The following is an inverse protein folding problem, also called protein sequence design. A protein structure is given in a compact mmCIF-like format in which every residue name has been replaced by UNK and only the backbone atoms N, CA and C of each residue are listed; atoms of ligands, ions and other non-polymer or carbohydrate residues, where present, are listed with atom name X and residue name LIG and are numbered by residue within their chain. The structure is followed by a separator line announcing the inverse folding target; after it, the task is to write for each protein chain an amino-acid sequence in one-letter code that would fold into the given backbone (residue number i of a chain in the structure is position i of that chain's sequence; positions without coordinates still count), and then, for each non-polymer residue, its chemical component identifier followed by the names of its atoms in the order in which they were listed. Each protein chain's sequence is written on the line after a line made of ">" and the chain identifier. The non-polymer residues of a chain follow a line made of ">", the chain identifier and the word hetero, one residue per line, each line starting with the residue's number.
data_IF_893375081232
#
_entry.id   IF_893375081232
#
_cell.length_a   1.000
_cell.length_b   1.000
_cell.length_c   1.000
_cell.angle_alpha   90.00
_cell.angle_beta   90.00
_cell.angle_gamma   90.00
#
_symmetry.space_group_name_H-M   'P 1'
#
loop_
_entity.id
_entity.type
_entity.pdbx_description
1 polymer ?
#
# COMPACT_ATOMS: atom_id res chain seq x y z
N UNK A 1 17.79 10.05 41.00
CA UNK A 1 18.07 8.81 40.38
C UNK A 1 17.11 9.08 39.16
N UNK A 2 17.06 8.92 37.78
CA UNK A 2 15.88 8.53 37.13
C UNK A 2 15.31 7.45 37.10
N UNK A 3 13.96 7.15 37.45
CA UNK A 3 12.75 6.00 37.94
C UNK A 3 13.32 5.16 36.65
N UNK A 4 13.08 3.89 36.50
CA UNK A 4 12.78 2.72 35.57
C UNK A 4 12.31 3.17 34.26
N UNK A 5 12.47 3.69 32.92
CA UNK A 5 11.99 3.89 31.78
C UNK A 5 10.59 2.36 31.98
N UNK A 6 9.81 3.22 31.49
CA UNK A 6 8.78 2.33 31.88
C UNK A 6 8.67 1.01 30.46
N UNK A 7 9.01 0.16 30.44
CA UNK A 7 8.93 -1.16 29.31
C UNK A 7 7.58 -0.85 28.21
N UNK A 8 8.45 -0.19 27.00
CA UNK A 8 7.84 -0.19 25.53
C UNK A 8 7.22 -1.25 25.22
N UNK A 9 5.98 -1.59 25.08
CA UNK A 9 5.39 -2.22 24.26
C UNK A 9 6.15 -1.98 22.95
N UNK A 10 6.52 -3.70 22.25
CA UNK A 10 6.69 -3.47 20.91
C UNK A 10 5.51 -3.14 19.90
N UNK A 11 5.74 -2.63 18.75
CA UNK A 11 5.22 -2.39 17.63
C UNK A 11 4.05 -3.24 17.00
N UNK A 12 3.39 -3.26 16.79
CA UNK A 12 2.21 -3.87 16.09
C UNK A 12 2.30 -4.08 14.48
N UNK A 13 2.59 -4.82 13.86
CA UNK A 13 2.71 -4.35 12.30
C UNK A 13 1.39 -5.02 11.46
N UNK A 14 0.73 -3.88 11.01
CA UNK A 14 -0.32 -3.95 10.05
C UNK A 14 -0.16 -4.08 8.46
N UNK A 15 0.05 -4.89 7.67
CA UNK A 15 0.12 -4.72 6.29
C UNK A 15 -0.87 -4.34 5.46
N UNK A 16 -0.27 -3.61 4.73
CA UNK A 16 -1.52 -3.16 3.44
C UNK A 16 -0.80 -2.88 2.42
N UNK A 17 -1.64 -3.63 1.63
CA UNK A 17 -1.21 -3.83 0.22
C UNK A 17 -1.96 -4.30 -0.96
N UNK A 18 -1.84 -3.65 -2.19
CA UNK A 18 -2.43 -3.80 -3.41
C UNK A 18 -3.38 -4.48 -4.15
N UNK A 19 -4.08 -5.33 -4.48
CA UNK A 19 -4.47 -6.74 -5.39
C UNK A 19 -3.90 -6.88 -6.22
N UNK A 20 -3.38 -6.09 -7.10
CA UNK A 20 -2.59 -6.88 -7.93
C UNK A 20 -0.96 -7.42 -7.65
N UNK A 21 -0.74 -7.18 -6.08
CA UNK A 21 0.49 -7.42 -5.68
C UNK A 21 0.47 -7.77 -3.99
N UNK A 22 -0.61 -8.81 -3.49
CA UNK A 22 -0.92 -9.18 -2.23
C UNK A 22 -0.05 -9.88 -1.72
N UNK A 23 1.39 -10.77 -1.87
CA UNK A 23 1.79 -11.57 -1.78
C UNK A 23 2.03 -11.63 -0.45
N UNK A 24 2.89 -10.53 0.65
CA UNK A 24 2.85 -10.68 2.09
C UNK A 24 1.70 -10.80 2.82
N UNK A 25 0.41 -10.47 2.19
CA UNK A 25 -0.73 -10.69 3.22
C UNK A 25 -1.23 -11.94 2.52
N UNK A 26 -0.83 -12.65 1.37
CA UNK A 26 -1.33 -14.10 1.20
C UNK A 26 -0.29 -15.03 2.04
N UNK A 27 1.21 -14.15 2.35
CA UNK A 27 1.94 -15.21 2.84
C UNK A 27 1.96 -15.46 4.49
N UNK A 28 1.31 -14.42 4.97
CA UNK A 28 0.86 -14.17 6.59
C UNK A 28 -0.09 -15.04 6.75
N UNK A 29 -0.81 -15.20 5.87
CA UNK A 29 -2.46 -16.19 6.27
C UNK A 29 -2.42 -17.41 5.11
N UNK A 30 -1.40 -17.86 5.04
CA UNK A 30 -1.35 -18.99 4.18
C UNK A 30 -0.08 -19.60 4.64
N UNK A 31 0.06 -19.73 5.40
CA UNK A 31 1.81 -20.41 5.74
C UNK A 31 2.97 -20.07 5.16
N UNK A 32 3.16 -19.14 4.91
CA UNK A 32 4.05 -18.56 3.81
C UNK A 32 3.81 -18.43 2.67
N UNK A 33 2.81 -18.99 2.00
CA UNK A 33 2.30 -19.24 0.62
C UNK A 33 2.11 -17.85 -0.08
N UNK A 34 2.10 -17.87 -1.17
CA UNK A 34 2.45 -16.74 -2.17
C UNK A 34 1.13 -16.60 -3.23
N UNK A 35 0.78 -17.91 -3.60
CA UNK A 35 0.25 -18.11 -4.76
C UNK A 35 -1.10 -17.51 -5.20
N UNK A 36 -1.08 -16.76 -6.19
CA UNK A 36 -2.81 -15.88 -6.23
C UNK A 36 -4.04 -16.52 -6.44
N UNK A 37 -3.57 -17.79 -6.96
CA UNK A 37 -4.95 -18.39 -6.32
C UNK A 37 -5.28 -19.06 -5.03
N UNK A 38 -4.86 -19.05 -4.08
CA UNK A 38 -5.13 -18.44 -2.51
C UNK A 38 -5.86 -17.06 -2.60
N UNK A 39 -5.80 -15.92 -3.41
CA UNK A 39 -7.03 -14.55 -3.20
C UNK A 39 -8.10 -15.47 -3.48
N UNK A 40 -9.26 -14.31 -3.04
CA UNK A 40 -10.78 -14.94 -3.20
C UNK A 40 -11.20 -14.73 -4.62
N UNK A 41 -12.10 -15.50 -5.19
CA UNK A 41 -12.69 -15.20 -6.29
C UNK A 41 -13.63 -14.14 -6.10
N UNK A 42 -13.81 -13.61 -7.85
CA UNK A 42 -14.69 -12.40 -7.47
C UNK A 42 -15.84 -12.48 -8.51
N UNK A 43 -16.99 -12.27 -8.72
CA UNK A 43 -17.69 -12.18 -9.68
C UNK A 43 -18.17 -10.72 -10.34
N UNK A 44 -18.19 -10.81 -11.74
CA UNK A 44 -18.82 -8.88 -12.36
C UNK A 44 -20.25 -9.33 -12.14
N UNK A 45 -20.28 -7.95 -11.20
CA UNK A 45 -21.77 -7.24 -10.98
C UNK A 45 -22.36 -6.15 -12.14
N UNK A 46 -23.42 -7.06 -12.69
CA UNK A 46 -23.64 -5.88 -14.23
C UNK A 46 -24.06 -4.62 -13.59
N UNK A 47 -25.02 -4.79 -12.06
CA UNK A 47 -25.42 -3.15 -11.88
C UNK A 47 -24.55 -2.15 -11.41
N UNK A 48 -23.50 -2.29 -10.86
CA UNK A 48 -22.35 -2.11 -10.31
C UNK A 48 -21.26 -1.88 -11.12
N UNK A 49 -21.12 -2.42 -12.51
CA UNK A 49 -20.31 -2.71 -13.34
C UNK A 49 -18.95 -2.29 -12.24
N UNK A 50 -18.75 -3.61 -11.56
CA UNK A 50 -17.65 -3.81 -10.73
C UNK A 50 -17.43 -5.39 -10.34
N UNK A 51 -16.64 -5.91 -10.08
CA UNK A 51 -16.22 -7.61 -9.53
C UNK A 51 -16.62 -7.25 -8.18
N UNK A 52 -17.03 -8.34 -7.51
CA UNK A 52 -17.18 -8.44 -6.07
C UNK A 52 -17.09 -9.76 -5.15
N UNK A 53 -16.90 -9.58 -3.95
CA UNK A 53 -16.47 -10.92 -3.17
C UNK A 53 -16.91 -11.06 -1.62
N UNK A 54 -17.17 -11.80 -1.10
CA UNK A 54 -17.44 -11.42 0.31
C UNK A 54 -16.95 -12.61 1.14
N UNK A 55 -15.91 -13.66 0.54
CA UNK A 55 -15.91 -14.38 1.10
C UNK A 55 -14.27 -14.02 2.28
N UNK A 56 -13.57 -12.90 2.18
CA UNK A 56 -12.40 -12.93 2.87
C UNK A 56 -12.49 -10.94 3.12
N UNK A 57 -12.72 -10.70 4.26
CA UNK A 57 -12.73 -9.34 4.53
C UNK A 57 -11.21 -8.55 4.54
N UNK A 58 -10.23 -9.34 4.83
CA UNK A 58 -8.95 -8.99 4.33
C UNK A 58 -8.53 -8.72 2.86
N UNK A 59 -9.58 -8.97 1.81
CA UNK A 59 -9.44 -8.59 0.20
C UNK A 59 -10.57 -7.89 -0.03
N UNK A 60 -9.97 -6.89 -0.70
CA UNK A 60 -11.19 -6.05 -1.46
C UNK A 60 -12.41 -6.32 -1.67
N UNK A 61 -13.54 -5.41 -1.04
CA UNK A 61 -15.00 -5.98 -1.45
C UNK A 61 -15.39 -6.31 -2.86
N UNK A 62 -14.97 -5.17 -3.19
CA UNK A 62 -15.11 -4.64 -4.98
C UNK A 62 -13.94 -4.24 -5.35
N UNK A 63 -13.83 -4.34 -6.60
CA UNK A 63 -12.60 -3.87 -7.39
C UNK A 63 -13.38 -3.04 -9.04
N UNK A 64 -12.61 -2.83 -9.43
CA UNK A 64 -12.53 -2.66 -11.12
C UNK A 64 -12.09 -3.84 -12.30
N UNK A 65 -11.27 -4.81 -11.51
CA UNK A 65 -10.32 -5.51 -12.56
C UNK A 65 -9.51 -6.52 -11.44
N UNK A 66 -10.02 -7.71 -11.10
CA UNK A 66 -9.38 -8.63 -10.09
C UNK A 66 -7.50 -8.52 -10.47
N UNK A 67 -7.11 -8.15 -11.68
CA UNK A 67 -5.96 -8.42 -12.33
C UNK A 67 -5.29 -6.86 -12.25
N UNK A 68 -6.40 -6.00 -11.65
CA UNK A 68 -5.49 -4.21 -11.56
C UNK A 68 -4.02 -4.51 -10.81
N UNK A 69 -3.68 -3.40 -11.75
CA UNK A 69 -2.02 -2.79 -10.83
C UNK A 69 -2.03 -1.52 -10.75
N UNK A 70 -2.23 -0.84 -9.73
CA UNK A 70 -2.03 0.60 -9.33
C UNK A 70 -0.93 1.21 -9.48
N UNK A 71 0.14 0.70 -8.94
CA UNK A 71 1.41 1.48 -8.67
C UNK A 71 2.35 0.17 -9.66
N UNK A 72 3.70 0.92 -10.46
CA UNK A 72 4.13 0.19 -11.19
C UNK A 72 5.78 0.06 -9.72
N UNK A 73 5.77 1.14 -9.04
CA UNK A 73 7.22 1.16 -8.83
C UNK A 73 7.63 0.53 -7.36
N UNK A 74 6.34 0.19 -6.52
CA UNK A 74 6.79 -0.83 -5.25
C UNK A 74 6.61 -1.54 -4.82
N UNK A 75 5.68 -2.80 -5.73
CA UNK A 75 5.47 -4.24 -5.31
C UNK A 75 6.46 -5.25 -5.68
N UNK A 76 7.37 -5.61 -4.96
CA UNK A 76 8.05 -6.65 -5.11
C UNK A 76 7.16 -7.95 -5.03
N UNK A 77 6.83 -8.59 -6.03
CA UNK A 77 6.34 -9.90 -6.01
C UNK A 77 7.72 -10.96 -4.99
N UNK A 78 6.79 -11.30 -3.82
CA UNK A 78 8.05 -12.38 -3.01
C UNK A 78 8.98 -11.85 -2.39
N UNK A 79 8.27 -10.77 -1.65
CA UNK A 79 9.28 -9.95 -1.14
C UNK A 79 10.41 -10.71 0.02
N UNK A 80 11.60 -10.51 0.20
CA UNK A 80 12.72 -11.04 1.17
C UNK A 80 12.50 -11.19 2.30
N UNK A 81 11.73 -10.35 2.68
CA UNK A 81 11.19 -9.34 4.14
C UNK A 81 10.07 -10.49 4.71
N UNK A 82 9.13 -11.44 4.00
CA UNK A 82 7.94 -11.59 4.28
C UNK A 82 8.10 -12.81 5.14
N UNK A 83 9.25 -13.65 5.52
CA UNK A 83 9.37 -14.62 6.79
C UNK A 83 9.37 -13.68 7.88
N UNK A 84 10.45 -12.77 8.00
CA UNK A 84 10.46 -11.95 9.08
C UNK A 84 9.04 -11.27 9.52
N UNK A 85 8.53 -10.98 8.38
CA UNK A 85 7.46 -9.53 8.57
C UNK A 85 6.24 -10.73 9.52
N UNK A 86 5.85 -12.27 8.86
CA UNK A 86 5.22 -13.26 9.34
C UNK A 86 5.93 -13.19 10.81
N UNK A 87 7.29 -13.45 10.94
CA UNK A 87 7.45 -13.99 12.59
C UNK A 87 6.89 -12.69 13.37
N UNK A 88 6.93 -11.43 12.86
CA UNK A 88 6.80 -10.44 13.78
C UNK A 88 5.39 -9.87 13.92
N UNK A 89 4.83 -10.49 13.22
CA UNK A 89 3.35 -10.39 13.45
C UNK A 89 2.58 -11.39 14.17
N UNK A 90 3.15 -12.59 13.90
CA UNK A 90 2.78 -13.58 14.62
C UNK A 90 2.75 -13.45 15.84
N UNK A 91 4.09 -13.17 16.56
CA UNK A 91 4.50 -12.95 17.89
C UNK A 91 4.19 -11.48 18.53
N UNK A 92 4.05 -10.70 18.24
CA UNK A 92 3.23 -9.15 18.05
C UNK A 92 1.62 -8.70 18.58
N UNK A 93 1.53 -9.63 17.75
CA UNK A 93 0.17 -9.10 16.79
C UNK A 93 -0.35 -8.18 16.11
N UNK A 94 -0.88 -7.70 15.19
CA UNK A 94 -1.23 -7.16 14.05
C UNK A 94 -2.04 -8.37 12.62
N UNK A 95 -2.10 -7.83 11.39
CA UNK A 95 -2.46 -8.42 10.71
C UNK A 95 -1.87 -7.97 9.02
N UNK A 96 -3.19 -8.18 8.18
CA UNK A 96 -2.96 -7.25 6.81
C UNK A 96 -3.92 -6.52 6.14
N UNK A 97 -4.28 -6.39 5.52
CA UNK A 97 -5.49 -6.30 4.65
C UNK A 97 -4.90 -5.78 2.79
N UNK A 98 -5.51 -6.07 1.87
CA UNK A 98 -5.18 -5.86 0.25
C UNK A 98 -6.85 -4.46 0.19
N UNK A 99 -6.12 -3.80 -0.65
CA UNK A 99 -7.34 -3.02 -1.08
C UNK A 99 -6.64 -3.07 -2.78
N UNK A 100 -8.10 -2.19 -2.95
CA UNK A 100 -8.54 -1.96 -4.90
C UNK A 100 -8.20 -0.85 -5.06
N UNK A 101 -7.99 -0.31 -6.38
CA UNK A 101 -8.23 1.21 -6.78
C UNK A 101 -9.68 1.57 -6.67
N UNK A 102 -10.43 0.89 -6.78
CA UNK A 102 -11.99 0.93 -6.34
C UNK A 102 -12.31 1.46 -5.02
N UNK A 103 -11.91 0.56 -4.44
CA UNK A 103 -12.13 1.32 -2.83
C UNK A 103 -11.06 3.07 -2.45
N UNK A 104 -9.87 2.71 -3.15
CA UNK A 104 -9.24 3.92 -2.95
C UNK A 104 -10.20 5.15 -3.40
N UNK A 105 -10.37 5.09 -4.58
CA UNK A 105 -11.18 6.08 -5.35
C UNK A 105 -12.45 6.69 -4.80
N UNK A 106 -13.41 5.42 -3.77
CA UNK A 106 -14.45 5.61 -3.21
C UNK A 106 -14.08 6.69 -1.95
N UNK A 107 -12.92 6.13 -0.91
CA UNK A 107 -12.71 6.93 0.10
C UNK A 107 -11.64 8.05 -0.61
N UNK A 108 -11.21 8.24 -1.42
CA UNK A 108 -10.47 9.42 -1.94
C UNK A 108 -10.33 11.10 -1.09
N UNK A 109 -11.86 11.38 -1.68
CA UNK A 109 -11.99 12.23 -0.64
C UNK A 109 -12.15 12.60 0.71
N UNK A 110 -12.62 11.93 1.29
CA UNK A 110 -12.30 11.61 2.83
C UNK A 110 -10.54 11.31 3.20
N UNK A 111 -9.57 10.60 2.66
CA UNK A 111 -8.30 10.37 2.60
C UNK A 111 -7.32 11.90 2.04
N UNK A 112 -8.20 12.86 1.25
CA UNK A 112 -7.60 13.79 1.31
C UNK A 112 -8.09 14.74 2.21
N UNK A 113 -9.00 14.98 2.79
CA UNK A 113 -9.45 15.77 3.86
C UNK A 113 -8.19 15.27 5.22
N UNK A 114 -8.38 13.92 5.48
CA UNK A 114 -7.78 13.61 7.00
C UNK A 114 -6.07 13.98 6.20
N UNK A 115 -5.47 13.56 5.19
CA UNK A 115 -4.04 13.97 4.90
C UNK A 115 -3.61 15.60 5.23
N UNK A 116 -4.99 16.39 4.74
CA UNK A 116 -4.75 17.86 4.73
C UNK A 116 -4.73 18.27 5.88
N UNK A 117 -4.96 17.73 7.43
CA UNK A 117 -4.40 18.15 8.56
C UNK A 117 -3.96 17.59 8.69
N UNK A 118 -2.60 16.76 8.49
CA UNK A 118 -1.14 16.52 8.34
C UNK A 118 -0.12 16.93 7.73
N UNK A 119 -0.96 18.42 6.97
CA UNK A 119 -0.35 19.06 5.97
C UNK A 119 0.53 18.56 4.01
N UNK A 120 0.03 17.11 4.41
CA UNK A 120 0.03 16.69 3.17
C UNK A 120 -1.05 16.84 1.84
N UNK A 121 -0.78 17.74 0.95
CA UNK A 121 -1.96 18.20 -0.15
C UNK A 121 -1.57 16.82 -1.27
N UNK A 122 -3.07 16.35 -1.28
CA UNK A 122 -3.24 15.30 -2.52
C UNK A 122 -4.16 16.00 -3.56
N UNK A 123 -3.79 15.89 -5.13
CA UNK A 123 -4.55 16.39 -5.83
C UNK A 123 -5.96 16.41 -5.89
N UNK A 124 -6.54 17.48 -6.52
CA UNK A 124 -7.98 17.38 -6.33
C UNK A 124 -8.53 16.05 -7.22
N UNK A 125 -8.05 16.05 -8.52
CA UNK A 125 -7.86 15.00 -9.42
C UNK A 125 -7.34 13.70 -9.35
N UNK A 126 -7.58 12.44 -9.07
CA UNK A 126 -6.37 11.19 -8.44
C UNK A 126 -6.45 10.85 -9.65
N UNK A 127 -6.24 11.01 -11.01
CA UNK A 127 -5.56 10.70 -12.34
C UNK A 127 -4.14 11.51 -12.31
N UNK A 128 -4.08 11.93 -11.00
CA UNK A 128 -2.84 13.33 -11.07
C UNK A 128 -2.03 12.97 -10.34
N UNK A 129 -2.30 11.84 -9.21
CA UNK A 129 -1.37 10.89 -8.41
C UNK A 129 -0.45 9.97 -9.05
N UNK A 130 0.69 10.09 -8.92
CA UNK A 130 1.67 9.01 -9.29
C UNK A 130 2.11 8.05 -8.88
N UNK A 131 2.20 8.44 -7.11
CA UNK A 131 2.21 7.59 -6.01
C UNK A 131 0.93 7.17 -4.73
N UNK A 132 0.76 5.91 -4.93
CA UNK A 132 -0.54 5.39 -4.12
C UNK A 132 -0.59 5.06 -2.94
N UNK A 133 0.95 5.03 -2.01
CA UNK A 133 1.48 4.00 -1.30
C UNK A 133 0.73 5.02 -0.04
N UNK A 134 0.24 6.19 -0.25
CA UNK A 134 -0.10 6.84 1.24
C UNK A 134 -1.83 6.62 1.19
N UNK A 135 -2.54 6.69 -0.15
CA UNK A 135 -3.57 7.02 -0.38
C UNK A 135 -4.26 5.52 0.09
N UNK A 136 -3.51 4.21 -0.31
CA UNK A 136 -3.54 2.95 0.12
C UNK A 136 -3.58 2.91 1.21
N UNK A 137 -2.30 3.13 2.05
CA UNK A 137 -1.94 3.16 3.59
C UNK A 137 -3.16 3.57 4.43
N UNK A 138 -3.59 5.06 3.33
CA UNK A 138 -4.89 5.15 4.65
C UNK A 138 -6.25 4.55 4.28
N UNK A 139 -6.44 4.54 3.20
CA UNK A 139 -7.60 3.51 2.98
C UNK A 139 -7.31 2.04 3.76
N UNK A 140 -6.61 1.62 3.98
CA UNK A 140 -6.48 0.09 4.26
C UNK A 140 -6.54 0.29 5.78
N UNK A 141 -6.09 1.20 6.68
CA UNK A 141 -6.46 1.69 7.33
C UNK A 141 -7.85 1.65 7.60
N UNK A 142 -7.94 2.82 7.26
CA UNK A 142 -9.80 2.77 7.66
C UNK A 142 -10.94 1.45 7.34
N UNK A 143 -10.42 0.80 5.71
CA UNK A 143 -10.75 -0.41 5.81
C UNK A 143 -10.16 -1.42 7.05
N UNK A 144 -9.98 -1.48 7.10
CA UNK A 144 -9.35 -2.54 8.37
C UNK A 144 -10.09 -2.25 9.76
N UNK A 145 -10.15 -0.83 10.55
CA UNK A 145 -11.14 -0.30 10.80
C UNK A 145 -12.66 -1.06 10.46
N UNK A 146 -13.25 -0.69 9.16
CA UNK A 146 -14.43 -0.81 9.25
C UNK A 146 -14.93 -2.22 9.10
N UNK A 147 -13.74 -3.21 9.11
CA UNK A 147 -14.01 -4.75 9.00
C UNK A 147 -13.85 -5.24 10.26
N UNK A 148 -13.35 -4.40 11.61
CA UNK A 148 -12.66 -5.19 12.55
C UNK A 148 -11.89 -6.01 12.44
N UNK A 149 -10.57 -5.61 11.75
CA UNK A 149 -9.57 -6.23 11.75
C UNK A 149 -8.38 -5.68 12.23
N UNK A 150 -8.30 -4.40 12.68
CA UNK A 150 -7.69 -3.54 13.87
C UNK A 150 -7.62 -4.47 15.49
N UNK A 151 -7.10 -5.65 15.57
CA UNK A 151 -7.12 -6.11 16.88
C UNK A 151 -7.60 -4.74 18.52
N UNK A 152 -8.13 -4.98 19.35
CA UNK A 152 -9.19 -4.32 19.93
C UNK A 152 -7.85 -4.28 21.39
N UNK A 153 -7.37 -3.21 21.68
CA UNK A 153 -6.92 -3.07 22.52
C UNK A 153 -5.43 -2.43 22.97
N UNK A 154 -5.23 -1.39 23.35
CA UNK A 154 -3.52 -0.74 22.96
C UNK A 154 -3.57 -1.50 24.79
N UNK A 155 -2.11 -1.45 25.03
CA UNK A 155 -1.80 -1.17 26.78
C UNK A 155 -2.85 -0.91 27.54
N UNK A 156 -2.80 -1.33 28.79
CA UNK A 156 -3.82 -1.28 29.43
C UNK A 156 -3.67 0.36 29.67
N UNK A 157 -5.16 1.10 29.84
CA UNK A 157 -5.02 2.58 30.02
C UNK A 157 -4.95 3.54 28.60
N UNK A 158 -4.28 2.69 27.63
CA UNK A 158 -4.78 3.89 26.01
C UNK A 158 -5.89 3.73 25.88
N UNK A 159 -6.67 4.96 25.66
CA UNK A 159 -7.98 4.73 24.87
C UNK A 159 -7.48 4.69 23.35
N UNK A 160 -8.26 3.45 22.67
CA UNK A 160 -8.60 3.57 21.09
C UNK A 160 -6.84 3.84 20.52
N UNK A 161 -6.20 2.47 20.48
CA UNK A 161 -4.62 2.56 19.99
C UNK A 161 -4.48 2.83 18.44
N UNK A 162 -3.56 4.25 18.81
CA UNK A 162 -3.10 5.18 17.43
C UNK A 162 -2.48 3.82 16.14
N UNK A 163 -3.12 4.51 15.16
CA UNK A 163 -2.62 3.62 13.79
C UNK A 163 -1.33 4.94 13.40
N UNK A 164 -0.19 4.42 13.51
CA UNK A 164 0.74 5.29 13.30
C UNK A 164 0.95 4.37 11.51
N UNK A 165 1.20 5.41 10.29
CA UNK A 165 1.39 4.68 9.01
C UNK A 165 2.54 5.28 8.89
N UNK A 166 3.09 4.09 8.39
CA UNK A 166 4.92 5.06 8.24
C UNK A 166 5.34 4.22 6.78
N UNK A 167 6.16 5.30 6.29
CA UNK A 167 7.07 5.07 4.99
C UNK A 167 6.32 4.97 3.75
N UNK A 168 5.62 5.46 3.76
CA UNK A 168 4.74 5.38 2.64
C UNK A 168 4.20 7.45 1.97
N UNK A 169 5.21 7.65 0.66
CA UNK A 169 4.89 8.90 -0.79
C UNK A 169 3.31 8.82 -1.07
N UNK A 170 3.79 10.17 -1.30
CA UNK A 170 2.88 10.27 -2.96
C UNK A 170 3.03 11.43 -2.90
N UNK A 171 3.19 11.35 -4.56
CA UNK A 171 3.70 12.20 -5.37
C UNK A 171 2.83 12.63 -6.64
N UNK A 172 2.36 13.57 -7.08
CA UNK A 172 1.68 14.11 -8.20
C UNK A 172 2.40 14.49 -9.77
N UNK A 173 1.91 14.69 -10.17
CA UNK A 173 2.65 15.55 -11.54
C UNK A 173 2.42 16.78 -11.57
N UNK A 174 2.13 17.53 -10.55
CA UNK A 174 2.56 18.92 -10.15
C UNK A 174 3.66 18.82 -8.99
N UNK A 175 4.07 17.43 -8.38
CA UNK A 175 5.62 18.23 -7.83
C UNK A 175 6.98 17.85 -8.77
N UNK A 176 6.91 17.73 -10.28
CA UNK A 176 8.20 17.85 -10.84
C UNK A 176 7.84 17.97 -12.08
N UNK A 177 9.00 18.65 -12.69
CA UNK A 177 8.63 18.76 -14.10
C UNK A 177 8.95 17.31 -15.13
N UNK A 178 7.90 17.33 -16.16
CA UNK A 178 8.38 16.60 -16.73
C UNK A 178 9.34 16.67 -18.13
N UNK A 179 10.03 15.43 -18.12
CA UNK A 179 11.66 15.88 -18.75
C UNK A 179 11.13 15.83 -20.56
N UNK A 180 11.50 17.15 -21.10
CA UNK A 180 11.26 17.13 -22.28
C UNK A 180 11.33 16.01 -23.50
N UNK A 181 10.75 16.07 -24.68
CA UNK A 181 11.72 15.16 -25.84
C UNK A 181 12.97 14.94 -26.03
N UNK A 182 13.57 16.25 -25.67
CA UNK A 182 14.87 17.00 -26.02
C UNK A 182 15.99 16.24 -24.82
N UNK A 183 15.58 15.88 -23.60
CA UNK A 183 15.90 15.57 -22.72
C UNK A 183 16.04 14.30 -22.54
N UNK A 184 15.24 13.35 -23.32
CA UNK A 184 15.01 11.81 -23.85
C UNK A 184 15.97 11.48 -24.72
N UNK A 185 17.16 10.61 -24.52
CA UNK A 185 17.73 9.66 -25.14
C UNK A 185 17.21 8.08 -25.95
N UNK A 186 16.90 8.17 -26.99
CA UNK A 186 16.54 6.90 -26.90
C UNK A 186 17.69 5.83 -27.19
N UNK A 187 17.74 4.63 -26.40
CA UNK A 187 19.02 3.87 -26.42
C UNK A 187 18.44 2.29 -26.93
N UNK A 188 18.54 1.56 -27.92
CA UNK A 188 18.64 0.38 -28.52
C UNK A 188 19.14 -0.90 -27.75
N UNK A 189 20.24 -0.37 -27.48
CA UNK A 189 21.43 -1.42 -26.84
C UNK A 189 22.19 -1.00 -25.47
N UNK A 190 22.47 -1.89 -24.80
CA UNK A 190 23.91 -1.39 -23.99
C UNK A 190 24.92 -0.75 -24.44
N UNK A 191 25.74 -0.76 -25.07
CA UNK A 191 26.27 0.31 -25.41
C UNK A 191 26.14 1.70 -25.93
N UNK A 192 24.44 2.03 -26.09
CA UNK A 192 24.03 3.25 -26.64
C UNK A 192 24.11 3.97 -25.22
N UNK A 193 23.78 2.95 -23.78
CA UNK A 193 23.38 3.36 -22.39
C UNK A 193 24.43 3.81 -22.09
N UNK A 194 25.84 2.83 -22.54
CA UNK A 194 27.10 3.31 -21.78
C UNK A 194 27.40 4.73 -21.76
N UNK A 195 27.53 5.12 -23.68
CA UNK A 195 27.87 5.99 -23.72
C UNK A 195 26.77 7.22 -23.89
N UNK A 196 25.72 7.08 -23.70
CA UNK A 196 25.05 8.29 -22.77
C UNK A 196 25.41 8.78 -21.60
N UNK A 197 25.23 7.67 -20.58
CA UNK A 197 26.10 7.37 -19.62
C UNK A 197 27.26 8.62 -19.23
N UNK A 198 28.24 7.79 -20.09
CA UNK A 198 29.58 8.88 -20.23
C UNK A 198 29.85 9.87 -20.61
N UNK A 199 28.97 10.50 -21.31
CA UNK A 199 28.67 11.74 -22.05
C UNK A 199 27.60 12.53 -21.13
N UNK A 200 27.34 12.24 -20.30
CA UNK A 200 26.52 12.87 -19.07
C UNK A 200 27.49 13.19 -18.04
N UNK A 201 28.47 11.95 -17.86
CA UNK A 201 29.18 12.24 -17.13
C UNK A 201 30.63 12.89 -17.25
N UNK A 202 30.86 13.61 -18.34
CA UNK A 202 32.10 13.79 -18.87
C UNK A 202 32.11 15.70 -18.56
N UNK A 203 31.35 16.12 -17.89
CA UNK A 203 31.41 17.60 -17.18
C UNK A 203 31.94 17.81 -15.92
#
# INVERSE_FOLDING_TARGET
>A
EPGPEPARTPPRYFLVQHLGAPDMVLSLYNDGATDPSLAPRYTYETESGLYAQAENPRFPAVTFDPGERLDSTFYTRKPPTSARMNELIGKQGGGGIVVSLAECLNRYGQVRAILADAEVRLPADPREVREWSLVMAVVGALNALDRDLVPEGGPEGSPEGDILVHGSGSYAVGDFDALSATELHRVDGVDDLRNVVLQATAL
#
